data_IF_662836815579
#
_entry.id   IF_662836815579
#
_cell.length_a   1.000
_cell.length_b   1.000
_cell.length_c   1.000
_cell.angle_alpha   90.00
_cell.angle_beta   90.00
_cell.angle_gamma   90.00
#
_symmetry.space_group_name_H-M   'P 1'
#
loop_
_entity.id
_entity.type
_entity.pdbx_description
1 polymer ?
#
# COMPACT_ATOMS: atom_id res chain seq x y z
N UNK A 1 19.21 -27.52 37.75
CA UNK A 1 20.41 -26.80 37.11
C UNK A 1 20.26 -25.75 36.65
N UNK A 2 18.88 -25.29 35.75
CA UNK A 2 18.12 -23.89 35.48
C UNK A 2 18.29 -22.84 36.50
N UNK A 3 18.09 -23.57 37.58
CA UNK A 3 17.94 -22.80 39.03
C UNK A 3 18.92 -22.30 39.42
N UNK A 4 20.18 -22.68 39.67
CA UNK A 4 21.27 -21.78 39.60
C UNK A 4 22.14 -21.41 38.09
N UNK A 5 21.74 -21.70 36.96
CA UNK A 5 22.52 -20.67 35.81
C UNK A 5 20.95 -20.99 34.81
N UNK A 6 20.50 -19.57 34.75
CA UNK A 6 19.47 -19.48 34.01
C UNK A 6 19.52 -19.60 32.02
N UNK A 7 21.01 -18.94 32.00
CA UNK A 7 21.59 -19.22 30.87
C UNK A 7 21.05 -20.34 29.71
N UNK A 8 21.10 -21.93 30.98
CA UNK A 8 21.42 -22.95 30.27
C UNK A 8 19.84 -23.37 29.13
N UNK A 9 18.64 -22.33 29.18
CA UNK A 9 17.48 -22.29 29.00
C UNK A 9 17.61 -21.96 27.48
N UNK A 10 18.22 -20.42 27.35
CA UNK A 10 18.81 -20.67 25.43
C UNK A 10 19.86 -21.21 24.91
N UNK A 11 20.63 -21.72 25.85
CA UNK A 11 21.67 -23.16 25.20
C UNK A 11 21.03 -24.43 24.89
N UNK A 12 20.08 -24.99 25.58
CA UNK A 12 19.08 -25.97 25.04
C UNK A 12 18.57 -25.51 23.83
N UNK A 13 18.44 -24.34 23.51
CA UNK A 13 17.48 -23.91 22.38
C UNK A 13 18.57 -24.21 21.38
N UNK A 14 19.59 -23.31 21.42
CA UNK A 14 20.93 -23.79 20.30
C UNK A 14 21.41 -24.64 20.48
N UNK A 15 21.39 -26.17 21.42
CA UNK A 15 21.39 -27.09 20.99
C UNK A 15 20.51 -28.28 20.39
N UNK A 16 19.22 -27.68 20.38
CA UNK A 16 18.19 -28.52 19.66
C UNK A 16 18.21 -28.04 18.18
N UNK A 17 18.38 -27.02 18.14
CA UNK A 17 18.82 -26.39 16.62
C UNK A 17 19.60 -26.92 15.91
N UNK A 18 20.90 -26.77 16.40
CA UNK A 18 22.37 -27.60 16.18
C UNK A 18 22.11 -28.82 15.75
N UNK A 19 21.66 -29.26 16.91
CA UNK A 19 21.54 -31.09 16.87
C UNK A 19 20.76 -31.77 15.61
N UNK A 20 21.47 -32.57 14.92
CA UNK A 20 21.27 -33.54 13.86
C UNK A 20 20.14 -34.73 14.15
N UNK A 21 19.33 -34.22 15.82
CA UNK A 21 18.25 -35.10 15.90
C UNK A 21 16.92 -35.19 15.07
N UNK A 22 16.58 -35.91 14.67
CA UNK A 22 15.85 -35.76 13.39
C UNK A 22 14.02 -36.01 13.94
N UNK A 23 13.59 -36.41 14.81
CA UNK A 23 12.62 -36.39 15.80
C UNK A 23 12.00 -35.29 16.86
N UNK A 24 11.66 -34.60 16.74
CA UNK A 24 10.59 -33.67 17.85
C UNK A 24 11.68 -32.55 18.63
N UNK A 25 12.64 -32.18 18.00
CA UNK A 25 13.71 -31.50 18.62
C UNK A 25 12.82 -30.35 19.91
N UNK A 26 12.08 -29.99 19.28
CA UNK A 26 11.71 -28.77 20.39
C UNK A 26 10.81 -29.18 21.64
N UNK A 27 10.26 -30.80 21.64
CA UNK A 27 9.30 -31.12 22.95
C UNK A 27 10.38 -31.23 23.75
N UNK A 28 11.62 -31.57 24.04
CA UNK A 28 12.53 -31.68 25.05
C UNK A 28 12.54 -30.39 25.44
N UNK A 29 12.17 -29.55 25.14
CA UNK A 29 12.58 -27.94 25.90
C UNK A 29 10.77 -27.62 26.45
N UNK A 30 9.81 -28.10 25.87
CA UNK A 30 8.40 -28.26 26.41
C UNK A 30 8.73 -28.91 27.62
N UNK A 31 9.00 -30.08 27.79
CA UNK A 31 8.83 -31.10 28.76
C UNK A 31 10.08 -30.24 29.74
N UNK A 32 11.72 -29.76 29.34
CA UNK A 32 11.93 -28.91 29.97
C UNK A 32 11.56 -28.37 31.03
N UNK A 33 10.44 -27.31 30.17
CA UNK A 33 9.61 -25.80 30.60
C UNK A 33 8.97 -26.73 31.98
N UNK A 34 8.25 -28.12 31.55
CA UNK A 34 6.65 -28.83 32.51
C UNK A 34 7.64 -28.79 34.03
N UNK A 35 8.84 -29.37 33.90
CA UNK A 35 9.94 -29.65 34.91
C UNK A 35 9.96 -28.55 35.95
N UNK A 36 10.01 -27.11 35.52
CA UNK A 36 9.93 -25.76 36.08
C UNK A 36 9.29 -25.69 36.79
N UNK A 37 8.80 -26.13 38.29
CA UNK A 37 7.38 -25.51 38.88
C UNK A 37 7.03 -24.40 38.73
N UNK A 38 6.02 -24.39 38.63
CA UNK A 38 5.04 -22.66 38.59
C UNK A 38 5.76 -22.10 37.41
N UNK A 39 5.95 -22.08 36.16
CA UNK A 39 6.23 -21.51 34.91
C UNK A 39 5.68 -21.77 34.09
N UNK A 40 4.40 -21.31 32.94
CA UNK A 40 4.10 -21.78 32.00
C UNK A 40 5.59 -21.85 30.77
N UNK A 41 5.07 -22.23 29.50
CA UNK A 41 5.97 -22.17 28.24
C UNK A 41 6.05 -20.90 27.95
N UNK A 42 5.54 -19.92 27.99
CA UNK A 42 5.40 -18.77 26.82
C UNK A 42 6.65 -17.85 27.76
N UNK A 43 5.98 -18.01 29.33
CA UNK A 43 7.29 -17.02 30.15
C UNK A 43 8.49 -17.69 30.30
N UNK A 44 8.44 -19.39 30.14
CA UNK A 44 10.44 -19.63 29.91
C UNK A 44 10.50 -19.29 28.58
N UNK A 45 10.17 -19.39 28.08
CA UNK A 45 11.03 -19.35 26.75
C UNK A 45 11.32 -17.28 26.03
N UNK A 46 10.36 -16.58 27.19
CA UNK A 46 10.26 -15.50 26.71
C UNK A 46 11.37 -14.91 27.83
N UNK A 47 11.51 -15.41 28.97
CA UNK A 47 12.92 -15.25 29.93
C UNK A 47 14.02 -15.68 29.15
N UNK A 48 14.19 -16.91 28.56
CA UNK A 48 15.31 -17.65 27.64
C UNK A 48 15.60 -16.47 26.91
N UNK A 49 14.90 -16.29 25.69
CA UNK A 49 15.00 -15.05 24.77
C UNK A 49 15.90 -14.04 25.14
N UNK A 50 14.91 -13.12 26.18
CA UNK A 50 15.44 -12.43 26.71
C UNK A 50 17.25 -12.14 27.18
N UNK A 51 17.53 -13.35 27.80
CA UNK A 51 18.88 -13.55 28.44
C UNK A 51 19.70 -13.76 27.27
N UNK A 52 19.26 -14.82 26.60
CA UNK A 52 20.03 -14.48 25.19
C UNK A 52 20.28 -13.37 24.22
N UNK A 53 19.08 -12.57 24.25
CA UNK A 53 19.74 -11.15 23.60
C UNK A 53 20.05 -10.19 24.14
N UNK A 54 20.57 -10.24 25.59
CA UNK A 54 21.53 -9.46 26.73
C UNK A 54 22.66 -10.07 26.09
N UNK A 55 22.78 -11.25 26.35
CA UNK A 55 24.38 -12.09 26.45
C UNK A 55 24.97 -12.48 24.74
N UNK A 56 23.87 -12.82 23.79
CA UNK A 56 24.20 -12.45 22.19
C UNK A 56 23.54 -12.74 21.20
N UNK A 57 23.59 -11.11 20.84
CA UNK A 57 22.48 -10.62 19.50
C UNK A 57 22.38 -11.91 18.55
N UNK A 58 23.59 -12.04 18.09
CA UNK A 58 23.54 -12.84 16.78
C UNK A 58 23.26 -13.91 17.14
N UNK A 59 23.37 -15.09 17.97
CA UNK A 59 23.00 -16.59 18.62
C UNK A 59 21.27 -16.03 18.61
N UNK A 60 20.57 -14.91 19.15
CA UNK A 60 19.60 -14.62 19.25
C UNK A 60 18.85 -15.10 18.02
N UNK A 61 19.13 -13.79 17.09
CA UNK A 61 18.42 -13.57 16.09
C UNK A 61 18.84 -15.26 14.89
N UNK A 62 19.54 -15.84 15.69
CA UNK A 62 20.02 -17.31 14.93
C UNK A 62 18.92 -18.60 14.84
N UNK A 63 18.08 -18.25 16.44
CA UNK A 63 17.24 -18.80 16.80
C UNK A 63 15.94 -18.32 16.68
N UNK A 64 15.64 -17.47 16.24
CA UNK A 64 14.30 -16.69 15.87
C UNK A 64 13.31 -17.91 14.73
N UNK A 65 13.69 -18.02 13.65
CA UNK A 65 13.09 -19.15 12.80
C UNK A 65 12.63 -20.16 13.11
N UNK A 66 13.67 -20.87 14.14
CA UNK A 66 12.88 -21.86 14.57
C UNK A 66 12.05 -21.75 15.86
N UNK A 67 12.05 -20.69 16.41
CA UNK A 67 11.53 -20.27 17.85
C UNK A 67 9.58 -20.14 17.07
N UNK A 68 10.03 -19.22 15.72
CA UNK A 68 8.74 -18.99 14.82
C UNK A 68 8.04 -20.74 14.54
N UNK A 69 8.52 -21.34 14.01
CA UNK A 69 8.17 -22.86 13.43
C UNK A 69 7.60 -23.65 14.34
N UNK A 70 8.66 -23.80 15.99
CA UNK A 70 8.41 -24.36 16.77
C UNK A 70 7.27 -24.05 17.69
N UNK A 71 7.07 -23.15 18.08
CA UNK A 71 6.27 -22.70 18.70
C UNK A 71 5.22 -21.60 18.62
N UNK A 72 4.45 -21.74 17.11
CA UNK A 72 3.51 -20.50 16.69
C UNK A 72 2.71 -19.80 17.67
N UNK A 73 1.83 -20.59 18.52
CA UNK A 73 0.97 -20.44 18.98
C UNK A 73 1.69 -19.82 19.94
N UNK A 74 3.13 -19.49 20.53
CA UNK A 74 3.36 -18.28 21.43
C UNK A 74 3.94 -17.60 20.58
N UNK A 75 5.10 -16.98 19.54
CA UNK A 75 5.58 -16.71 18.77
C UNK A 75 5.12 -15.74 17.68
N UNK A 76 3.95 -16.13 16.83
CA UNK A 76 3.10 -15.36 15.86
C UNK A 76 1.81 -15.08 16.76
N UNK A 77 2.36 -13.91 16.89
CA UNK A 77 1.21 -12.53 17.44
C UNK A 77 2.00 -11.73 18.81
N UNK A 78 2.83 -12.25 18.87
CA UNK A 78 3.84 -12.11 20.46
C UNK A 78 4.12 -10.62 19.86
N UNK A 79 3.31 -9.55 20.32
CA UNK A 79 3.73 -8.31 19.72
C UNK A 79 5.57 -7.80 20.48
N UNK A 80 5.61 -8.66 22.28
CA UNK A 80 6.57 -8.78 22.96
C UNK A 80 8.06 -9.54 22.29
N UNK A 81 7.67 -10.02 22.22
CA UNK A 81 8.51 -11.04 21.23
C UNK A 81 9.15 -9.80 19.81
N UNK A 82 8.25 -9.52 19.35
CA UNK A 82 8.71 -9.08 17.90
C UNK A 82 8.98 -7.28 18.43
N UNK A 83 8.54 -6.99 19.53
CA UNK A 83 9.43 -5.55 19.81
C UNK A 83 11.03 -6.49 20.64
N UNK A 84 11.09 -7.33 21.24
CA UNK A 84 12.20 -7.61 21.24
C UNK A 84 13.27 -8.01 19.83
N UNK A 85 12.85 -8.57 19.01
CA UNK A 85 13.79 -8.53 18.08
C UNK A 85 14.10 -7.34 16.97
N UNK A 86 12.60 -6.61 17.16
CA UNK A 86 13.64 -5.13 16.13
C UNK A 86 14.16 -4.45 17.16
N UNK A 87 13.87 -3.91 18.85
CA UNK A 87 14.87 -3.59 19.40
C UNK A 87 16.07 -3.99 19.45
N UNK A 88 16.71 -5.33 19.00
CA UNK A 88 18.14 -5.37 19.57
C UNK A 88 18.96 -5.88 18.00
N UNK A 89 17.96 -6.07 16.61
CA UNK A 89 18.87 -6.32 15.50
C UNK A 89 19.25 -5.09 14.67
N UNK A 90 20.42 -5.35 13.83
CA UNK A 90 20.46 -4.54 13.27
C UNK A 90 20.25 -4.37 11.91
N UNK A 91 20.94 -3.78 11.03
CA UNK A 91 20.77 -3.28 9.37
C UNK A 91 21.35 -5.11 8.96
N UNK A 92 22.17 -5.88 9.33
CA UNK A 92 22.49 -7.50 8.50
C UNK A 92 21.62 -7.92 9.13
N UNK A 93 21.06 -8.31 10.36
CA UNK A 93 20.56 -9.21 11.14
C UNK A 93 18.99 -9.07 10.44
N UNK A 94 18.91 -8.01 10.04
CA UNK A 94 17.62 -7.57 9.59
C UNK A 94 17.53 -8.03 7.86
N UNK A 95 18.47 -7.64 7.57
CA UNK A 95 18.61 -8.46 6.01
C UNK A 95 18.70 -9.99 6.01
N UNK A 96 18.68 -10.86 7.13
CA UNK A 96 18.70 -11.98 7.06
C UNK A 96 17.49 -12.47 7.02
N UNK A 97 17.34 -12.04 8.19
CA UNK A 97 15.36 -12.47 8.47
C UNK A 97 14.16 -11.87 7.38
N UNK A 98 15.25 -11.15 6.40
CA UNK A 98 14.14 -10.75 5.86
C UNK A 98 14.25 -11.97 4.37
N UNK A 99 15.77 -12.23 4.41
CA UNK A 99 15.95 -13.38 3.20
C UNK A 99 15.36 -14.50 3.96
N UNK A 100 14.93 -14.85 5.05
CA UNK A 100 14.54 -16.37 5.58
C UNK A 100 12.77 -16.18 5.37
N UNK A 101 12.08 -14.83 5.59
CA UNK A 101 10.68 -15.03 5.02
C UNK A 101 10.54 -14.72 3.75
N UNK A 102 11.65 -14.36 3.14
CA UNK A 102 11.49 -14.99 1.18
C UNK A 102 11.53 -15.86 1.14
N UNK A 103 12.15 -16.96 2.05
CA UNK A 103 12.47 -18.52 1.46
C UNK A 103 11.26 -18.85 2.36
N UNK A 104 10.27 -17.93 2.84
CA UNK A 104 9.38 -19.27 3.37
C UNK A 104 10.39 -20.11 4.64
N UNK A 105 10.89 -19.82 5.35
CA UNK A 105 11.76 -20.26 6.89
C UNK A 105 11.07 -19.82 7.86
N UNK A 106 10.38 -18.35 7.51
CA UNK A 106 10.48 -17.45 8.54
C UNK A 106 8.89 -16.66 8.40
N UNK A 107 8.21 -16.85 9.16
CA UNK A 107 6.31 -16.40 9.55
C UNK A 107 6.14 -15.96 10.79
N UNK A 108 6.25 -14.62 10.73
CA UNK A 108 6.30 -14.11 11.94
C UNK A 108 4.34 -12.98 12.22
N UNK A 109 3.91 -13.17 10.85
CA UNK A 109 2.52 -12.42 11.14
C UNK A 109 1.03 -12.91 10.96
N UNK A 110 0.50 -12.89 11.62
CA UNK A 110 -1.51 -13.89 11.18
C UNK A 110 -2.16 -12.50 11.36
N UNK A 111 -3.05 -13.06 10.47
CA UNK A 111 -4.33 -11.89 10.26
C UNK A 111 -5.40 -11.44 11.39
N UNK A 112 -5.26 -12.27 12.58
CA UNK A 112 -5.90 -12.18 13.81
C UNK A 112 -5.19 -11.20 14.45
N UNK A 113 -4.22 -11.49 14.40
CA UNK A 113 -2.99 -10.82 15.74
C UNK A 113 -2.34 -9.55 15.11
N UNK A 114 -2.33 -9.69 13.38
CA UNK A 114 -1.79 -8.38 12.70
C UNK A 114 -1.87 -6.88 13.59
N UNK A 115 -3.22 -6.52 13.73
CA UNK A 115 -3.66 -5.74 13.70
C UNK A 115 -3.33 -5.10 15.26
N UNK A 116 -3.33 -6.18 16.47
CA UNK A 116 -2.75 -5.63 17.49
C UNK A 116 -1.32 -5.48 17.84
N UNK A 117 -0.57 -6.46 16.77
CA UNK A 117 0.66 -5.95 16.61
C UNK A 117 1.01 -4.37 15.70
N UNK A 118 -0.30 -3.83 15.20
CA UNK A 118 0.62 -2.72 14.12
C UNK A 118 0.01 -1.69 15.47
N UNK A 119 -0.54 -2.03 16.40
CA UNK A 119 -1.04 -0.70 17.15
C UNK A 119 0.04 -0.66 18.28
N UNK A 120 0.28 -1.78 19.19
CA UNK A 120 1.38 -2.05 19.78
C UNK A 120 2.37 -1.02 19.44
N UNK A 121 2.99 -1.68 18.06
CA UNK A 121 4.10 -0.76 17.61
C UNK A 121 4.23 0.87 16.89
N UNK A 122 2.97 1.38 17.66
CA UNK A 122 3.15 2.50 17.79
C UNK A 122 3.75 3.13 18.52
N UNK A 123 3.78 3.00 19.47
CA UNK A 123 4.66 3.43 20.80
C UNK A 123 5.78 2.82 20.67
N UNK A 124 6.65 2.04 19.48
CA UNK A 124 7.99 1.84 19.71
C UNK A 124 9.26 2.95 19.44
N UNK A 125 10.41 2.88 19.49
CA UNK A 125 10.76 3.49 18.46
C UNK A 125 10.82 3.73 17.41
N UNK A 126 11.54 4.80 16.96
CA UNK A 126 11.47 4.87 15.12
C UNK A 126 12.69 4.27 14.33
N UNK A 127 13.06 3.56 14.79
CA UNK A 127 14.06 2.42 13.86
C UNK A 127 13.34 1.35 14.37
N UNK A 128 12.53 0.80 15.44
CA UNK A 128 12.31 -0.61 15.71
C UNK A 128 10.93 -0.71 14.87
N UNK A 129 9.87 1.23 14.24
CA UNK A 129 8.81 0.64 13.86
C UNK A 129 9.32 0.59 12.13
N UNK A 130 10.39 1.43 11.46
CA UNK A 130 11.04 0.64 10.25
C UNK A 130 11.42 -0.34 10.18
N UNK A 131 12.32 -1.20 10.99
CA UNK A 131 12.48 -2.77 10.95
C UNK A 131 11.40 -3.25 10.98
N UNK A 132 10.43 -3.10 11.89
CA UNK A 132 9.12 -4.38 11.70
C UNK A 132 8.12 -3.75 10.50
N UNK A 133 8.30 -2.39 9.58
CA UNK A 133 7.67 -2.09 8.39
C UNK A 133 8.05 -2.82 7.41
N UNK A 134 9.88 -3.44 6.99
CA UNK A 134 10.35 -4.24 6.49
C UNK A 134 10.30 -5.14 6.52
N UNK A 135 10.44 -6.04 7.84
CA UNK A 135 9.53 -7.46 7.80
C UNK A 135 7.91 -7.83 7.16
N UNK A 136 7.12 -6.54 7.37
CA UNK A 136 6.06 -6.84 6.79
C UNK A 136 5.87 -6.75 5.62
N UNK A 137 6.20 -5.87 4.97
CA UNK A 137 6.94 -5.66 3.40
C UNK A 137 7.11 -7.12 3.34
N UNK A 138 8.31 -7.87 3.43
CA UNK A 138 8.86 -8.85 3.08
C UNK A 138 7.64 -10.24 3.46
N UNK A 139 6.68 -9.84 4.31
CA UNK A 139 5.57 -10.96 4.10
C UNK A 139 4.90 -11.01 3.03
N UNK A 140 4.65 -9.97 2.36
CA UNK A 140 3.24 -9.58 0.99
C UNK A 140 2.46 -9.36 1.84
N UNK A 141 1.98 -8.99 2.77
CA UNK A 141 0.54 -8.88 3.43
C UNK A 141 0.05 -7.89 2.52
N UNK A 142 -1.60 -8.35 2.25
CA UNK A 142 -2.40 -7.22 1.35
C UNK A 142 -2.34 -6.23 2.17
N UNK A 143 -2.14 -4.95 1.34
CA UNK A 143 -2.41 -3.41 2.20
C UNK A 143 -4.03 -3.25 2.56
N UNK A 144 -4.72 -4.16 2.31
CA UNK A 144 -6.36 -3.92 2.96
C UNK A 144 -6.03 -4.38 3.95
N UNK A 145 -5.46 -5.44 4.95
CA UNK A 145 -5.29 -5.58 6.40
C UNK A 145 -4.61 -4.34 6.98
N UNK A 146 -4.01 -3.84 6.26
CA UNK A 146 -3.10 -2.02 7.27
C UNK A 146 -4.42 -1.45 7.20
N UNK A 147 -4.99 -1.29 6.70
CA UNK A 147 -6.10 0.05 6.39
C UNK A 147 -6.82 0.22 7.45
N UNK A 148 -7.26 -0.46 8.21
CA UNK A 148 -8.30 -0.22 9.33
C UNK A 148 -7.53 0.42 10.84
N UNK A 149 -6.10 0.62 10.58
CA UNK A 149 -5.29 1.50 11.56
C UNK A 149 -5.21 3.12 11.30
N UNK A 150 -5.22 3.26 9.50
CA UNK A 150 -5.13 4.48 9.09
C UNK A 150 -5.96 5.65 9.40
N UNK A 151 -7.09 5.19 9.64
CA UNK A 151 -8.16 6.69 10.52
C UNK A 151 -7.84 6.96 11.46
N UNK A 152 -6.96 6.12 12.66
CA UNK A 152 -6.35 6.22 13.73
C UNK A 152 -4.74 7.55 13.87
N UNK A 153 -4.11 7.13 13.13
CA UNK A 153 -2.97 7.72 12.99
C UNK A 153 -2.80 8.92 12.55
N UNK A 154 -2.07 9.91 13.76
CA UNK A 154 -1.52 11.43 14.13
C UNK A 154 -0.92 11.67 13.29
N UNK A 155 -0.43 12.25 12.18
CA UNK A 155 0.46 12.70 11.16
C UNK A 155 2.12 13.12 11.86
N UNK A 156 2.22 14.13 12.96
CA UNK A 156 3.40 14.04 13.34
C UNK A 156 3.57 13.33 13.87
N UNK A 157 2.95 12.50 14.75
CA UNK A 157 3.17 11.44 15.54
C UNK A 157 3.75 9.96 15.35
N UNK A 158 3.14 9.73 14.26
CA UNK A 158 3.14 7.97 13.31
C UNK A 158 3.43 8.32 12.42
N UNK A 159 5.08 9.43 12.12
CA UNK A 159 5.45 9.40 11.24
C UNK A 159 5.63 7.94 10.30
N UNK A 160 6.46 7.43 11.06
CA UNK A 160 7.46 5.69 10.56
C UNK A 160 6.05 5.13 10.07
N UNK A 161 5.49 4.74 10.55
CA UNK A 161 3.88 4.20 10.18
C UNK A 161 3.11 4.97 9.02
N UNK A 162 3.05 6.49 8.94
CA UNK A 162 2.57 6.67 7.61
C UNK A 162 3.55 6.81 6.58
N UNK A 163 4.73 6.70 6.68
CA UNK A 163 5.24 7.21 5.53
C UNK A 163 5.61 5.68 4.90
N UNK A 164 5.63 4.71 5.93
CA UNK A 164 5.19 2.91 5.71
C UNK A 164 4.39 2.84 4.09
N UNK A 165 3.32 2.85 5.16
CA UNK A 165 1.76 3.08 4.48
C UNK A 165 1.73 3.69 3.19
N UNK A 166 1.98 5.25 3.29
CA UNK A 166 2.26 5.79 1.63
C UNK A 166 2.98 5.26 0.60
N UNK A 167 3.91 4.23 0.87
CA UNK A 167 5.28 3.67 0.17
C UNK A 167 4.33 2.39 -0.44
N UNK A 168 3.43 1.62 0.13
CA UNK A 168 3.15 0.64 0.41
C UNK A 168 1.33 0.83 -0.51
N UNK A 169 0.80 2.13 -0.45
CA UNK A 169 -0.35 2.48 -1.23
C UNK A 169 -0.09 3.09 -2.89
N UNK A 170 1.24 3.54 -3.06
CA UNK A 170 1.66 3.56 -4.03
C UNK A 170 1.68 2.78 -4.71
N UNK A 171 2.55 1.85 -4.83
CA UNK A 171 2.29 0.46 -5.54
C UNK A 171 1.00 0.11 -5.86
N UNK A 172 0.00 0.00 -5.26
CA UNK A 172 -1.65 -0.40 -5.51
C UNK A 172 -2.19 0.32 -6.63
N UNK A 173 -3.31 -0.26 -6.74
CA UNK A 173 -4.03 0.87 -7.50
C UNK A 173 -5.35 1.14 -6.63
N UNK A 174 -6.08 2.41 -7.07
CA UNK A 174 -6.81 2.60 -6.13
C UNK A 174 -8.15 1.49 -6.24
N UNK A 175 -8.84 1.61 -5.10
CA UNK A 175 -10.05 0.68 -5.30
C UNK A 175 -10.52 1.05 -3.83
N UNK A 176 -12.40 0.97 -4.16
CA UNK A 176 -13.19 1.71 -2.53
C UNK A 176 -12.41 1.33 -1.50
N UNK A 177 -12.34 -0.34 -1.29
CA UNK A 177 -11.62 -0.17 0.27
C UNK A 177 -10.22 0.10 0.85
N UNK A 178 -9.54 0.93 -0.06
CA UNK A 178 -8.47 1.67 -0.15
C UNK A 178 -9.10 3.22 -0.15
N UNK A 179 -9.43 3.40 -0.32
CA UNK A 179 -9.90 4.76 -0.82
C UNK A 179 -10.75 5.17 0.68
N UNK A 180 -11.69 4.60 0.96
CA UNK A 180 -12.79 4.81 2.50
C UNK A 180 -11.75 5.26 3.28
N UNK A 181 -10.38 4.32 3.95
CA UNK A 181 -9.96 4.46 5.13
C UNK A 181 -9.43 5.87 4.75
N UNK A 182 -8.79 6.05 4.18
CA UNK A 182 -8.11 7.63 3.53
C UNK A 182 -8.88 8.50 3.78
N UNK A 183 -10.18 8.97 3.11
CA UNK A 183 -11.54 9.74 3.33
C UNK A 183 -11.75 9.89 5.00
N UNK A 184 -11.52 8.52 5.61
CA UNK A 184 -12.28 8.80 6.90
C UNK A 184 -11.36 8.90 7.90
N UNK A 185 -9.82 9.29 7.79
CA UNK A 185 -8.46 10.32 8.17
C UNK A 185 -9.65 11.79 8.51
N UNK A 186 -8.61 12.24 9.83
CA UNK A 186 -9.20 13.84 9.81
C UNK A 186 -8.40 14.37 8.93
N UNK A 187 -9.03 15.58 7.79
CA UNK A 187 -8.47 16.56 6.81
C UNK A 187 -7.79 17.46 7.75
N UNK A 188 -6.58 17.80 8.21
CA UNK A 188 -5.86 18.79 8.86
C UNK A 188 -4.64 19.36 7.68
N UNK A 189 -4.87 20.80 8.02
CA UNK A 189 -3.91 21.69 6.62
C UNK A 189 -2.59 21.05 6.58
N UNK A 190 -2.04 20.24 7.86
CA UNK A 190 -0.56 20.41 7.81
C UNK A 190 -0.20 18.65 7.51
N UNK A 191 -1.31 18.00 7.37
CA UNK A 191 -1.52 16.48 7.12
C UNK A 191 -1.34 16.26 5.64
N UNK A 192 -0.68 16.22 5.42
CA UNK A 192 -0.06 15.49 3.31
C UNK A 192 -0.64 14.85 3.41
N UNK A 193 -0.59 13.74 4.16
CA UNK A 193 -0.66 11.90 3.86
C UNK A 193 -1.70 11.65 2.73
N UNK A 194 -3.11 11.82 2.86
CA UNK A 194 -4.40 11.69 1.87
C UNK A 194 -4.25 12.36 0.46
N UNK A 195 -3.56 13.75 0.75
CA UNK A 195 -3.71 14.76 -0.01
C UNK A 195 -2.25 14.05 -1.01
N UNK A 196 -1.19 13.27 -0.76
CA UNK A 196 -0.11 13.00 -1.55
C UNK A 196 -0.25 11.53 -2.33
N UNK A 197 -1.30 10.72 -1.52
CA UNK A 197 -1.52 9.96 -2.05
C UNK A 197 -2.72 9.84 -3.38
N UNK A 198 -3.67 10.72 -3.06
CA UNK A 198 -4.94 10.81 -4.30
C UNK A 198 -4.39 11.69 -5.14
N UNK A 199 -3.36 12.43 -4.92
CA UNK A 199 -2.65 13.05 -6.12
C UNK A 199 -1.83 12.16 -6.83
N UNK A 200 -1.14 11.38 -6.14
CA UNK A 200 -0.77 10.31 -7.51
C UNK A 200 -0.94 9.29 -7.98
N UNK A 201 -2.46 9.37 -7.24
CA UNK A 201 -3.62 7.93 -7.95
C UNK A 201 -4.42 9.11 -8.83
N UNK A 202 -3.90 10.08 -9.06
CA UNK A 202 -4.70 11.00 -9.71
C UNK A 202 -3.95 11.35 -11.42
N UNK A 203 -2.86 11.15 -10.81
CA UNK A 203 -1.56 10.83 -11.89
C UNK A 203 -1.22 10.19 -12.54
N UNK A 204 -1.72 8.47 -12.16
CA UNK A 204 -1.84 7.03 -12.85
C UNK A 204 -2.72 6.68 -12.98
N UNK A 205 -3.85 6.78 -12.29
CA UNK A 205 -5.05 6.40 -12.49
C UNK A 205 -6.43 7.29 -12.23
N UNK A 206 -6.24 8.81 -13.19
CA UNK A 206 -7.20 9.21 -13.67
C UNK A 206 -8.51 8.81 -13.53
N UNK A 207 -8.80 8.18 -14.45
CA UNK A 207 -10.26 7.51 -14.77
C UNK A 207 -10.80 7.37 -13.37
N UNK A 208 -10.34 6.10 -13.01
CA UNK A 208 -10.37 5.01 -12.30
C UNK A 208 -10.74 6.17 -10.77
N UNK A 209 -9.89 6.57 -10.19
CA UNK A 209 -9.98 7.44 -9.25
C UNK A 209 -11.32 8.37 -9.04
N UNK A 210 -11.54 8.98 -10.16
CA UNK A 210 -12.64 10.12 -10.18
C UNK A 210 -14.00 9.27 -9.97
N UNK A 211 -14.27 8.02 -10.85
CA UNK A 211 -15.28 7.35 -10.67
C UNK A 211 -15.50 6.85 -9.24
N UNK A 212 -14.33 6.39 -8.49
CA UNK A 212 -14.18 5.79 -7.11
C UNK A 212 -14.56 6.90 -6.37
N UNK A 213 -14.56 8.52 -6.60
CA UNK A 213 -14.72 9.51 -6.01
C UNK A 213 -16.26 9.88 -6.12
N UNK A 214 -16.58 9.75 -6.98
CA UNK A 214 -18.16 9.90 -7.49
C UNK A 214 -18.71 8.48 -7.16
N UNK A 215 -18.46 7.21 -7.03
CA UNK A 215 -19.38 6.28 -5.96
C UNK A 215 -19.09 6.62 -4.96
N UNK A 216 -18.29 7.35 -4.30
CA UNK A 216 -17.99 7.45 -2.82
C UNK A 216 -19.65 8.16 -2.42
N UNK A 217 -18.72 10.09 -3.24
CA UNK A 217 -19.85 10.98 -2.86
C UNK A 217 -21.59 10.32 -3.17
N UNK A 218 -21.87 9.81 -3.96
CA UNK A 218 -23.64 9.79 -4.53
C UNK A 218 -23.71 8.74 -3.43
N UNK A 219 -22.65 7.89 -2.86
CA UNK A 219 -23.62 6.87 -1.53
C UNK A 219 -23.36 7.06 -0.36
N UNK A 220 -22.72 8.95 -0.17
CA UNK A 220 -22.50 9.08 1.06
C UNK A 220 -24.00 10.00 2.05
N UNK A 221 -24.93 9.93 0.88
CA UNK A 221 -26.37 10.94 1.06
C UNK A 221 -26.96 10.58 2.19
N UNK A 222 -27.29 11.11 3.38
CA UNK A 222 -28.29 10.36 4.35
C UNK A 222 -29.44 10.26 3.89
N UNK A 223 -30.32 10.90 2.61
CA UNK A 223 -31.63 10.58 2.53
C UNK A 223 -32.27 10.04 1.78
N UNK A 224 -31.63 8.25 2.01
CA UNK A 224 -32.39 7.35 1.80
C UNK A 224 -32.22 6.70 2.92
N UNK A 225 -34.05 7.09 3.26
CA UNK A 225 -34.25 6.07 4.37
C UNK A 225 -34.31 4.66 4.44
N UNK A 226 -33.04 4.09 5.17
CA UNK A 226 -32.91 2.69 5.48
C UNK A 226 -32.22 2.15 6.60
N UNK A 227 -33.21 1.94 7.48
CA UNK A 227 -32.84 1.12 8.87
C UNK A 227 -32.55 1.31 10.04
N UNK A 228 -33.28 2.06 10.78
CA UNK A 228 -33.45 1.89 12.54
C UNK A 228 -32.32 2.73 13.18
N UNK A 229 -32.82 4.05 13.27
CA UNK A 229 -32.81 5.03 14.49
C UNK A 229 -32.72 4.45 15.61
N UNK A 230 -31.38 4.33 16.17
CA UNK A 230 -30.65 3.79 17.43
C UNK A 230 -29.71 5.12 17.64
N UNK A 231 -30.80 6.03 18.57
CA UNK A 231 -30.16 6.75 19.76
C UNK A 231 -29.15 6.43 20.65
N UNK A 232 -28.06 6.93 20.38
CA UNK A 232 -27.30 6.66 21.70
C UNK A 232 -26.38 7.83 21.83
N UNK A 233 -26.55 8.43 22.74
CA UNK A 233 -26.20 9.55 23.67
C UNK A 233 -24.61 8.63 24.47
N UNK A 234 -23.42 9.47 24.80
CA UNK A 234 -22.62 9.06 25.70
C UNK A 234 -21.23 8.16 24.88
N UNK A 235 -20.21 8.80 24.50
CA UNK A 235 -18.78 8.13 25.17
C UNK A 235 -18.50 6.62 25.27
N UNK A 236 -18.47 6.40 23.87
CA UNK A 236 -17.42 5.09 23.52
C UNK A 236 -16.61 4.51 22.44
N UNK A 237 -15.45 4.24 22.79
CA UNK A 237 -14.77 4.13 21.49
C UNK A 237 -15.20 2.82 20.97
N UNK A 238 -16.02 2.59 20.09
CA UNK A 238 -16.51 1.31 19.21
C UNK A 238 -15.83 1.25 17.77
N UNK A 239 -14.08 0.44 18.28
CA UNK A 239 -13.71 -0.18 16.55
C UNK A 239 -14.36 -0.95 15.82
N UNK A 240 -15.08 -1.13 15.29
CA UNK A 240 -15.20 -2.44 14.50
C UNK A 240 -17.13 -1.50 13.62
N UNK A 241 -17.68 -0.86 13.83
CA UNK A 241 -18.68 -0.11 12.33
C UNK A 241 -17.63 0.41 11.65
N UNK A 242 -18.10 -0.49 10.40
CA UNK A 242 -17.50 0.54 9.18
C UNK A 242 -18.37 1.52 8.46
N UNK A 243 -17.04 2.62 9.53
CA UNK A 243 -17.44 4.37 9.42
C UNK A 243 -17.18 4.86 7.80
N UNK A 244 -18.53 5.15 7.43
CA UNK A 244 -18.29 5.67 6.29
C UNK A 244 -18.27 7.11 6.24
N UNK A 245 -17.13 7.20 5.60
CA UNK A 245 -16.61 9.02 4.97
C UNK A 245 -18.09 10.03 5.00
N UNK A 246 -18.02 10.84 5.94
CA UNK A 246 -19.03 11.49 5.20
C UNK A 246 -18.60 12.77 3.85
N UNK A 247 -19.69 12.90 3.05
CA UNK A 247 -19.93 13.92 2.08
C UNK A 247 -19.19 15.34 2.70
N UNK A 248 -19.37 15.84 3.96
CA UNK A 248 -17.98 17.14 3.86
C UNK A 248 -16.96 16.74 4.62
N UNK A 249 -16.41 15.51 5.21
CA UNK A 249 -15.34 15.01 5.09
C UNK A 249 -14.47 14.94 3.80
N UNK A 250 -14.75 14.31 2.69
CA UNK A 250 -14.66 13.99 1.21
C UNK A 250 -14.12 14.75 0.84
N UNK A 251 -15.55 15.75 1.10
CA UNK A 251 -15.03 17.62 0.01
C UNK A 251 -13.86 17.81 0.39
N UNK A 252 -13.67 17.68 1.93
CA UNK A 252 -12.71 18.67 3.01
C UNK A 252 -11.28 18.35 2.49
N UNK A 253 -11.21 16.87 1.72
CA UNK A 253 -9.88 15.60 1.28
C UNK A 253 -9.74 16.71 -0.48
N UNK A 254 -10.92 16.50 -0.85
CA UNK A 254 -10.90 17.19 -2.24
C UNK A 254 -10.13 18.84 -2.00
N UNK A 255 -10.71 19.57 -1.34
CA UNK A 255 -10.65 20.79 -1.38
C UNK A 255 -8.93 21.03 -1.01
N UNK A 256 -8.86 20.14 0.13
CA UNK A 256 -7.38 20.27 0.24
C UNK A 256 -6.12 19.99 -0.71
N UNK A 257 -6.63 18.92 -1.53
CA UNK A 257 -6.09 18.44 -2.44
C UNK A 257 -5.75 19.98 -3.81
N UNK A 258 -6.85 20.41 -3.86
CA UNK A 258 -6.87 21.96 -4.38
C UNK A 258 -6.30 22.61 -4.27
N UNK A 259 -6.27 22.72 -3.16
CA UNK A 259 -5.08 24.12 -2.10
C UNK A 259 -3.89 23.46 -2.42
N UNK A 260 -3.57 22.27 -2.08
CA UNK A 260 -2.25 22.30 -1.91
C UNK A 260 -1.35 21.70 -3.28
N UNK A 261 -1.90 21.05 -4.04
CA UNK A 261 -1.70 20.47 -5.84
C UNK A 261 -1.47 21.17 -6.69
N UNK A 262 -2.84 22.53 -6.72
CA UNK A 262 -2.98 23.09 -7.67
C UNK A 262 -3.40 22.41 -9.05
N UNK A 263 -3.57 20.71 -8.74
CA UNK A 263 -3.85 20.15 -10.44
C UNK A 263 -5.70 19.95 -10.62
N UNK A 264 -5.51 21.49 -11.35
CA UNK A 264 -7.03 21.48 -11.92
C UNK A 264 -7.80 20.46 -13.08
N UNK A 265 -6.76 19.90 -13.55
CA UNK A 265 -7.07 18.73 -14.54
C UNK A 265 -7.84 18.02 -14.12
N UNK A 266 -7.45 17.23 -13.02
CA UNK A 266 -8.14 15.73 -12.06
C UNK A 266 -9.40 16.39 -11.82
N UNK A 267 -10.06 17.78 -11.32
CA UNK A 267 -10.99 18.28 -10.99
C UNK A 267 -11.83 18.76 -12.43
N UNK A 268 -11.45 18.75 -13.21
CA UNK A 268 -12.09 18.93 -14.77
C UNK A 268 -12.62 17.72 -15.39
N UNK A 269 -12.20 16.30 -14.83
CA UNK A 269 -12.60 15.07 -15.37
C UNK A 269 -13.64 14.77 -15.00
N UNK A 270 -14.64 13.79 -16.12
CA UNK A 270 -15.90 14.09 -16.26
C UNK A 270 -16.77 13.67 -14.84
N UNK A 271 -16.64 12.96 -14.30
CA UNK A 271 -16.93 11.71 -12.85
C UNK A 271 -16.79 12.62 -11.96
N UNK A 272 -15.51 13.53 -11.96
CA UNK A 272 -15.54 14.51 -11.10
C UNK A 272 -16.92 15.55 -11.09
N UNK A 273 -16.53 16.07 -12.25
CA UNK A 273 -18.09 17.14 -12.85
C UNK A 273 -19.16 16.54 -12.35
N UNK A 274 -19.33 15.59 -12.51
CA UNK A 274 -20.60 14.97 -12.09
C UNK A 274 -21.10 14.65 -10.54
N UNK A 275 -19.70 14.28 -9.90
CA UNK A 275 -19.31 14.62 -8.34
C UNK A 275 -19.90 15.59 -8.04
N UNK A 276 -19.20 16.81 -8.43
CA UNK A 276 -19.29 18.13 -7.83
C UNK A 276 -20.68 19.05 -7.85
N UNK A 277 -21.35 18.37 -8.91
CA UNK A 277 -22.59 18.70 -9.21
C UNK A 277 -23.89 18.33 -8.38
N UNK A 278 -23.22 16.72 -8.41
CA UNK A 278 -24.38 16.35 -7.50
C UNK A 278 -24.31 16.97 -5.86
N UNK A 279 -23.26 17.43 -5.76
CA UNK A 279 -22.62 17.78 -4.27
C UNK A 279 -23.48 19.15 -4.33
N UNK A 280 -24.01 20.08 -5.33
CA UNK A 280 -24.75 21.23 -5.63
C UNK A 280 -26.13 20.95 -5.38
N UNK A 281 -26.49 20.49 -6.36
CA UNK A 281 -28.13 19.77 -6.53
C UNK A 281 -28.35 19.00 -5.03
N UNK A 282 -27.56 18.10 -3.76
CA UNK A 282 -28.09 17.74 -3.08
C UNK A 282 -27.65 18.03 -1.51
N UNK A 283 -26.76 19.07 -1.60
CA UNK A 283 -26.07 18.90 -0.39
C UNK A 283 -26.87 20.41 0.33
N UNK A 284 -26.78 21.02 1.48
CA UNK A 284 -27.07 22.30 2.54
C UNK A 284 -26.11 22.95 1.84
N UNK A 285 -26.71 24.43 1.78
CA UNK A 285 -26.27 25.99 1.37
C UNK A 285 -25.08 25.75 2.32
N UNK A 286 -24.91 25.36 3.45
CA UNK A 286 -23.89 25.34 4.36
C UNK A 286 -22.32 25.08 4.01
N UNK A 287 -22.97 23.76 3.16
CA UNK A 287 -21.50 22.86 2.50
C UNK A 287 -21.18 23.42 1.46
N UNK A 288 -22.04 24.15 0.91
CA UNK A 288 -22.01 25.10 -0.63
C UNK A 288 -20.98 25.98 -0.08
N UNK A 289 -21.45 26.94 0.66
CA UNK A 289 -20.86 28.00 1.36
C UNK A 289 -19.25 27.62 1.34
N UNK A 290 -19.25 26.47 2.68
CA UNK A 290 -17.64 26.02 2.71
C UNK A 290 -17.06 25.91 1.88
N UNK A 291 -17.22 25.08 1.04
CA UNK A 291 -16.12 24.58 -0.37
C UNK A 291 -16.63 25.12 -1.66
N UNK A 292 -17.26 26.29 -1.54
CA UNK A 292 -17.96 27.40 -2.79
C UNK A 292 -16.61 27.71 -3.87
N UNK A 293 -15.04 27.55 -3.38
CA UNK A 293 -14.32 27.63 -3.87
C UNK A 293 -13.94 26.50 -4.99
N UNK A 294 -14.28 24.77 -4.68
CA UNK A 294 -13.98 23.79 -4.81
C UNK A 294 -15.13 23.76 -5.88
N UNK A 295 -16.98 23.66 -5.47
CA UNK A 295 -17.86 23.60 -6.00
C UNK A 295 -17.91 24.76 -7.59
N UNK A 296 -17.47 25.93 -7.56
CA UNK A 296 -16.70 26.77 -9.06
C UNK A 296 -15.99 26.55 -9.81
N UNK A 297 -15.27 25.33 -9.66
CA UNK A 297 -14.53 24.46 -10.38
C UNK A 297 -15.73 23.56 -11.38
N UNK A 298 -17.03 23.22 -10.92
CA UNK A 298 -17.54 22.47 -11.56
C UNK A 298 -18.50 23.95 -12.72
N UNK A 299 -17.96 23.08 -14.33
CA UNK A 299 -18.17 23.45 -15.17
C UNK A 299 -19.79 23.03 -15.55
N UNK A 300 -20.79 23.60 -16.07
CA UNK A 300 -22.13 23.69 -16.89
C UNK A 300 -21.75 22.35 -17.62
N UNK A 301 -21.94 21.34 -17.01
CA UNK A 301 -21.91 20.13 -18.22
C UNK A 301 -23.09 20.26 -19.59
N UNK A 302 -24.20 21.29 -18.90
CA UNK A 302 -25.08 21.41 -20.29
C UNK A 302 -24.69 22.32 -21.41
N UNK A 303 -23.75 22.91 -21.47
CA UNK A 303 -23.14 23.82 -22.57
C UNK A 303 -22.22 23.36 -23.31
N UNK A 304 -21.12 22.02 -22.96
CA UNK A 304 -20.26 21.15 -24.13
C UNK A 304 -21.31 20.11 -24.37
N UNK A 305 -22.53 19.63 -24.04
CA UNK A 305 -23.18 18.88 -25.20
C UNK A 305 -23.89 20.06 -26.57
N UNK A 306 -24.02 21.52 -26.12
CA UNK A 306 -24.27 21.71 -27.47
C UNK A 306 -23.30 22.78 -28.37
N UNK A 307 -22.05 23.02 -27.96
CA UNK A 307 -21.05 23.11 -29.12
C UNK A 307 -20.46 22.01 -29.46
N UNK A 308 -20.27 21.02 -29.30
CA UNK A 308 -20.27 19.61 -30.29
C UNK A 308 -20.98 19.35 -31.21
N UNK A 309 -22.52 20.09 -31.13
CA UNK A 309 -23.51 20.08 -32.08
C UNK A 309 -23.41 21.32 -33.19
N UNK A 310 -22.96 21.60 -33.16
CA UNK A 310 -22.69 23.16 -34.24
C UNK A 310 -22.09 23.13 -35.06
N UNK A 311 -20.65 22.10 -34.89
CA UNK A 311 -19.71 22.05 -36.21
C UNK A 311 -19.64 20.39 -37.00
N UNK A 312 -20.81 20.72 -37.67
CA UNK A 312 -21.33 19.83 -38.51
C UNK A 312 -22.31 19.31 -39.49
N UNK A 313 -23.07 20.06 -40.33
CA UNK A 313 -23.88 19.15 -41.53
C UNK A 313 -24.32 20.54 -42.29
N UNK A 314 -23.79 20.64 -43.45
CA UNK A 314 -24.07 20.92 -44.96
C UNK A 314 -23.89 19.95 -45.75
N UNK A 315 -25.52 19.29 -45.68
CA UNK A 315 -25.27 18.39 -46.90
C UNK A 315 -25.58 19.24 -48.45
N UNK A 316 -24.87 18.81 -49.00
CA UNK A 316 -25.22 19.00 -50.46
C UNK A 316 -24.35 17.74 -51.57
N UNK A 317 -26.05 16.69 -51.87
CA UNK A 317 -25.45 16.24 -53.03
C UNK A 317 -25.58 16.84 -54.13
N UNK A 318 -25.01 16.39 -54.86
CA UNK A 318 -24.56 16.18 -56.88
C UNK A 318 -23.63 16.22 -57.35
N UNK A 319 -23.23 14.90 -57.98
CA UNK A 319 -22.37 14.85 -59.20
C UNK A 319 -23.35 14.97 -60.38
N UNK A 320 -22.61 15.08 -61.94
CA UNK A 320 -21.49 14.61 -61.75
C UNK A 320 -19.90 14.82 -63.11
N UNK A 321 -19.51 13.63 -63.06
CA UNK A 321 -18.35 13.45 -63.73
C UNK A 321 -17.97 14.37 -65.38
N UNK A 322 -17.75 14.55 -66.00
CA UNK A 322 -16.35 13.26 -66.21
C UNK A 322 -15.21 14.21 -67.00
N UNK A 323 -13.99 13.30 -67.19
CA UNK A 323 -12.88 12.71 -67.86
C UNK A 323 -11.78 14.44 -67.84
N UNK A 324 -10.49 13.55 -67.50
CA UNK A 324 -8.98 13.71 -67.71
C UNK A 324 -8.05 14.67 -68.87
N UNK A 325 -7.21 15.40 -68.26
CA UNK A 325 -5.89 14.84 -68.75
C UNK A 325 -4.85 15.48 -68.26
N UNK A 326 -4.01 14.64 -68.27
CA UNK A 326 -1.98 15.21 -68.55
C UNK A 326 -1.49 16.51 -67.76
N UNK A 327 -0.55 16.15 -67.17
CA UNK A 327 0.92 17.06 -67.59
C UNK A 327 1.21 18.17 -66.26
N UNK A 328 2.29 18.60 -66.00
CA UNK A 328 3.65 18.29 -66.00
C UNK A 328 4.38 19.52 -65.12
N UNK A 329 5.46 19.32 -64.73
CA UNK A 329 6.34 20.52 -64.43
C UNK A 329 6.36 21.21 -63.72
N UNK A 330 7.67 21.12 -62.11
CA UNK A 330 8.14 22.18 -61.54
C UNK A 330 9.25 23.01 -62.84
N UNK A 331 9.59 24.29 -62.28
CA UNK A 331 10.49 24.62 -61.15
C UNK A 331 10.71 25.78 -60.20
N UNK A 332 11.87 25.87 -59.50
CA UNK A 332 12.76 26.91 -58.93
C UNK A 332 12.04 28.03 -57.95
N UNK A 333 12.52 28.26 -57.39
CA UNK A 333 13.77 29.36 -56.88
C UNK A 333 14.70 29.13 -55.34
N UNK A 334 15.36 28.83 -55.24
CA UNK A 334 16.04 29.47 -53.42
C UNK A 334 16.73 31.10 -53.96
N UNK A 335 17.60 31.90 -52.85
CA UNK A 335 18.47 31.07 -52.01
C UNK A 335 18.13 32.19 -50.39
N UNK A 336 18.49 31.53 -49.29
CA UNK A 336 19.90 31.87 -48.98
C UNK A 336 20.41 31.37 -47.70
N UNK A 337 21.37 30.77 -47.42
CA UNK A 337 22.74 30.59 -46.37
C UNK A 337 22.54 30.87 -45.26
N UNK A 338 22.79 30.27 -44.01
CA UNK A 338 24.44 29.64 -44.24
C UNK A 338 23.88 28.42 -43.18
N UNK A 339 25.21 27.31 -43.29
CA UNK A 339 26.23 26.62 -42.68
C UNK A 339 26.33 26.43 -41.19
N UNK A 340 26.02 26.04 -40.22
CA UNK A 340 26.95 24.52 -40.05
C UNK A 340 26.72 24.34 -38.58
N UNK A 341 27.11 22.83 -38.19
CA UNK A 341 27.29 21.64 -38.54
C UNK A 341 27.17 20.97 -37.26
N UNK A 342 26.60 19.95 -38.03
CA UNK A 342 27.39 18.40 -37.10
C UNK A 342 26.89 17.81 -35.67
N UNK A 343 25.87 17.12 -35.35
CA UNK A 343 25.69 15.49 -35.72
C UNK A 343 25.03 15.07 -34.65
N UNK A 344 23.65 14.88 -34.51
CA UNK A 344 23.26 13.11 -34.86
C UNK A 344 23.81 12.07 -33.86
N UNK A 345 22.69 11.85 -33.04
CA UNK A 345 22.07 10.79 -33.37
C UNK A 345 22.58 9.24 -33.05
N UNK A 346 21.87 8.27 -32.64
CA UNK A 346 20.77 8.00 -32.30
C UNK A 346 20.22 6.75 -31.21
N UNK A 347 18.95 6.31 -30.84
CA UNK A 347 18.34 5.64 -30.23
C UNK A 347 17.95 4.33 -31.32
N UNK A 348 18.02 3.27 -31.33
CA UNK A 348 17.45 2.19 -31.53
C UNK A 348 17.54 0.70 -30.70
N UNK A 349 15.98 0.49 -30.52
CA UNK A 349 15.54 -0.60 -30.13
C UNK A 349 14.51 -1.18 -31.24
N UNK A 350 13.32 -2.39 -31.85
CA UNK A 350 13.52 -3.03 -31.16
C UNK A 350 13.09 -4.56 -32.47
N UNK A 351 13.30 -5.69 -31.63
CA UNK A 351 12.33 -6.60 -31.78
C UNK A 351 12.73 -8.27 -31.24
N UNK A 352 11.41 -8.87 -30.86
CA UNK A 352 11.81 -10.03 -30.41
C UNK A 352 11.56 -11.31 -31.56
N UNK A 353 11.33 -12.65 -31.23
CA UNK A 353 11.39 -13.64 -31.93
C UNK A 353 11.59 -14.53 -31.20
N UNK A 354 10.62 -16.08 -31.61
CA UNK A 354 10.08 -17.22 -31.33
C UNK A 354 10.51 -18.71 -30.75
N UNK A 355 9.99 -19.19 -29.92
CA UNK A 355 9.92 -20.75 -29.82
C UNK A 355 10.62 -21.86 -30.70
N UNK A 356 11.52 -22.64 -31.45
CA UNK A 356 10.96 -23.87 -32.11
C UNK A 356 11.69 -25.46 -31.40
N UNK A 357 10.95 -26.23 -31.37
CA UNK A 357 11.97 -27.43 -30.89
C UNK A 357 12.46 -28.59 -31.65
N UNK A 358 13.86 -28.81 -31.14
CA UNK A 358 13.82 -29.68 -31.57
C UNK A 358 14.73 -31.01 -31.36
N UNK A 359 14.80 -32.27 -30.70
CA UNK A 359 15.68 -33.65 -30.64
C UNK A 359 16.46 -34.22 -31.27
N UNK A 360 17.42 -34.41 -31.56
CA UNK A 360 18.08 -35.54 -30.78
C UNK A 360 19.38 -36.19 -30.83
N UNK A 361 19.81 -37.11 -30.30
CA UNK A 361 21.38 -37.33 -29.15
C UNK A 361 22.69 -37.43 -30.43
N UNK A 362 23.63 -37.45 -29.03
CA UNK A 362 24.69 -37.90 -29.36
C UNK A 362 25.48 -38.85 -27.71
N UNK A 363 25.43 -40.19 -27.72
CA UNK A 363 26.39 -40.82 -26.37
C UNK A 363 28.14 -40.70 -27.14
N UNK A 364 28.93 -41.25 -26.38
CA UNK A 364 30.42 -41.40 -26.33
C UNK A 364 30.58 -40.93 -24.90
N UNK A 365 30.40 -41.53 -23.96
CA UNK A 365 31.46 -42.59 -23.47
C UNK A 365 33.23 -42.23 -23.32
N UNK A 366 33.56 -42.49 -22.25
CA UNK A 366 35.39 -42.79 -22.17
C UNK A 366 36.38 -41.69 -21.60
N UNK A 367 36.68 -41.44 -20.66
CA UNK A 367 37.46 -42.09 -19.62
C UNK A 367 38.83 -41.73 -18.14
N UNK A 368 38.59 -41.88 -17.45
CA UNK A 368 39.64 -41.78 -15.95
C UNK A 368 38.88 -40.86 -15.18
#
# INVERSE_FOLDING_TARGET
MYAKQSRIGYYMLYYLKVGKIVDDKMSTYKDFCKTLENRDIESCLMTDLRLCQEDDVRLFTYLIPDIYTQFPNIAIGSAELLHLIVSSIDGSQLQDLVCQILQGHLIMFRKDSFLSILNASLEWETIEQYFLWQLIAAHNIPVEHIMPILPKLEFQTHAEALSSILIQLKQECPSAELLRPIFCRECKKHDYFSVSILKYWAQEYEDKLADLVLAQISKSNPSTPNRKRQRSTSTSISANKKENPTIEQTLSHLDHMRQVCRNISFITHESMQQALQYVQCNCTDSIKMKYGDLLALAEDFEDVKTTRVLRGRTKANTSPKPTASKQKKSPAQAPSDSSSESSEDEIVKPKTKKRKRGATPLDEDEDD
#
